data_IF_606405043277
#
_entry.id   IF_606405043277
#
_cell.length_a   1.000
_cell.length_b   1.000
_cell.length_c   1.000
_cell.angle_alpha   90.00
_cell.angle_beta   90.00
_cell.angle_gamma   90.00
#
_symmetry.space_group_name_H-M   'P 1'
#
loop_
_entity.id
_entity.type
_entity.pdbx_description
1 polymer ?
#
# COMPACT_ATOMS: atom_id res chain seq x y z
N UNK A 1 5.29 64.74 -16.01
CA UNK A 1 5.67 63.31 -15.24
C UNK A 1 4.83 62.19 -15.32
N UNK A 2 4.64 61.47 -16.46
CA UNK A 2 3.49 60.54 -16.65
C UNK A 2 4.20 58.88 -17.56
N UNK A 3 5.01 59.08 -17.12
CA UNK A 3 5.52 57.88 -18.12
C UNK A 3 6.13 56.90 -17.72
N UNK A 4 6.34 57.14 -16.64
CA UNK A 4 7.15 56.27 -15.58
C UNK A 4 6.20 54.72 -15.19
N UNK A 5 4.81 55.39 -14.86
CA UNK A 5 3.73 54.48 -13.95
C UNK A 5 3.59 53.08 -14.62
N UNK A 6 3.72 53.57 -15.44
CA UNK A 6 2.79 52.37 -16.89
C UNK A 6 3.76 51.30 -17.68
N UNK A 7 4.95 51.42 -17.08
CA UNK A 7 5.89 50.20 -17.11
C UNK A 7 5.78 49.27 -15.66
N UNK A 8 5.62 49.54 -14.48
CA UNK A 8 5.81 49.11 -13.02
C UNK A 8 4.70 48.28 -13.05
N UNK A 9 3.54 48.51 -13.77
CA UNK A 9 2.19 47.82 -14.00
C UNK A 9 2.35 46.41 -14.81
N UNK A 10 3.39 46.98 -15.93
CA UNK A 10 3.32 45.39 -16.87
C UNK A 10 4.50 44.78 -16.30
N UNK A 11 5.44 45.08 -15.34
CA UNK A 11 6.45 43.97 -14.87
C UNK A 11 5.76 43.34 -13.67
N UNK A 12 4.90 43.74 -12.99
CA UNK A 12 4.13 43.00 -12.02
C UNK A 12 3.76 42.01 -12.42
N UNK A 13 2.82 42.21 -13.36
CA UNK A 13 1.37 41.22 -13.84
C UNK A 13 2.88 40.06 -14.28
N UNK A 14 4.07 40.20 -15.20
CA UNK A 14 4.79 38.90 -15.52
C UNK A 14 5.29 37.92 -14.45
N UNK A 15 5.63 38.21 -13.08
CA UNK A 15 6.12 37.65 -12.06
C UNK A 15 5.22 36.67 -11.33
N UNK A 16 3.83 37.52 -11.42
CA UNK A 16 2.61 36.20 -10.83
C UNK A 16 2.75 35.30 -12.28
N UNK A 17 2.64 35.37 -13.25
CA UNK A 17 2.38 34.57 -13.98
C UNK A 17 3.18 33.23 -13.73
N UNK A 18 4.93 33.19 -13.82
CA UNK A 18 6.03 32.88 -13.86
C UNK A 18 6.37 31.84 -11.92
N UNK A 19 5.59 32.64 -10.93
CA UNK A 19 5.52 31.29 -9.91
C UNK A 19 4.33 30.62 -9.76
N UNK A 20 3.12 31.04 -10.46
CA UNK A 20 1.97 29.83 -11.02
C UNK A 20 2.50 28.89 -11.86
N UNK A 21 3.28 29.02 -12.54
CA UNK A 21 4.05 27.53 -13.41
C UNK A 21 4.64 26.79 -12.39
N UNK A 22 5.54 27.20 -11.28
CA UNK A 22 6.43 26.37 -10.72
C UNK A 22 5.44 25.47 -9.84
N UNK A 23 4.46 25.78 -9.49
CA UNK A 23 3.88 24.61 -8.30
C UNK A 23 2.81 23.62 -9.68
N UNK A 24 3.06 23.66 -10.66
CA UNK A 24 2.73 21.69 -11.24
C UNK A 24 4.04 20.78 -10.89
N UNK A 25 3.94 20.21 -9.98
CA UNK A 25 4.34 19.01 -9.56
C UNK A 25 3.94 18.22 -9.77
N UNK A 26 4.04 17.24 -11.14
CA UNK A 26 3.42 16.01 -11.67
C UNK A 26 3.36 15.23 -10.66
N UNK A 27 2.26 14.52 -10.46
CA UNK A 27 1.83 13.59 -9.46
C UNK A 27 2.12 12.54 -9.68
N UNK A 28 3.71 12.14 -9.40
CA UNK A 28 4.03 10.49 -9.61
C UNK A 28 2.74 9.63 -9.40
N UNK A 29 2.84 9.03 -10.44
CA UNK A 29 1.99 7.85 -10.58
C UNK A 29 3.25 6.79 -9.73
N UNK A 30 2.11 6.67 -8.98
CA UNK A 30 2.40 5.42 -7.55
C UNK A 30 3.30 4.36 -8.31
N UNK A 31 4.13 4.54 -7.52
CA UNK A 31 5.60 3.53 -7.71
C UNK A 31 4.63 2.03 -7.64
N UNK A 32 4.90 1.04 -8.61
CA UNK A 32 3.71 -0.15 -8.43
C UNK A 32 4.92 -0.72 -7.56
N UNK A 33 5.08 -0.75 -6.24
CA UNK A 33 5.65 -1.56 -4.97
C UNK A 33 4.63 -2.55 -4.92
N UNK A 34 4.74 -3.86 -4.95
CA UNK A 34 4.40 -4.57 -4.94
C UNK A 34 3.80 -4.63 -2.93
N UNK A 35 2.47 -4.90 -3.06
CA UNK A 35 2.01 -5.17 -1.67
C UNK A 35 2.75 -6.49 -1.00
N UNK A 36 2.77 -7.53 -1.66
CA UNK A 36 2.63 -9.24 -1.42
C UNK A 36 3.15 -9.44 -2.49
N UNK A 37 4.34 -10.54 -1.89
CA UNK A 37 4.88 -11.51 -2.81
C UNK A 37 5.16 -13.05 -2.08
N UNK A 38 5.20 -14.07 -3.12
CA UNK A 38 5.47 -15.25 -2.53
C UNK A 38 6.16 -15.39 -1.45
N UNK A 39 6.75 -15.83 -0.94
CA UNK A 39 8.11 -16.57 0.01
C UNK A 39 8.89 -17.23 -1.44
N UNK A 40 10.00 -16.81 -1.34
CA UNK A 40 11.34 -17.32 -2.26
C UNK A 40 12.30 -17.94 -1.70
N UNK A 41 12.36 -17.86 0.01
CA UNK A 41 13.06 -18.69 0.45
C UNK A 41 13.00 -19.88 1.17
N UNK A 42 13.95 -20.60 2.16
CA UNK A 42 13.16 -21.64 2.93
C UNK A 42 12.40 -21.40 3.81
N UNK A 43 11.43 -21.92 3.77
CA UNK A 43 10.05 -22.38 4.41
C UNK A 43 10.33 -23.06 5.43
N UNK A 44 9.64 -23.41 7.01
CA UNK A 44 9.72 -24.59 7.68
C UNK A 44 8.60 -25.42 6.83
N UNK A 45 8.83 -26.73 7.21
CA UNK A 45 7.67 -28.12 6.64
C UNK A 45 6.78 -28.34 7.60
N UNK A 46 6.62 -27.62 8.63
CA UNK A 46 5.20 -27.77 9.66
C UNK A 46 4.22 -26.54 9.48
N UNK A 47 2.88 -27.07 9.32
CA UNK A 47 1.72 -25.88 8.97
C UNK A 47 1.54 -25.96 10.29
N UNK A 48 1.20 -24.47 10.42
CA UNK A 48 0.74 -23.47 11.20
C UNK A 48 -1.28 -24.02 11.28
N UNK A 49 -2.21 -23.53 12.30
CA UNK A 49 -3.71 -23.91 12.16
C UNK A 49 -4.11 -23.05 11.00
N UNK A 50 -3.44 -22.33 10.29
CA UNK A 50 -4.14 -21.53 8.91
C UNK A 50 -3.63 -22.40 7.51
N UNK A 51 -2.90 -23.18 7.95
CA UNK A 51 -2.60 -24.40 6.51
C UNK A 51 -1.63 -23.30 5.87
N UNK A 52 -0.50 -22.77 6.91
CA UNK A 52 0.56 -22.44 5.76
C UNK A 52 2.01 -22.54 6.89
N UNK A 53 2.86 -22.55 6.12
CA UNK A 53 4.55 -22.72 7.08
C UNK A 53 4.13 -21.78 8.33
N UNK A 54 5.13 -22.16 9.26
CA UNK A 54 4.93 -21.49 10.27
C UNK A 54 5.98 -19.91 10.16
N UNK A 55 7.06 -20.70 9.81
CA UNK A 55 8.54 -19.69 9.08
C UNK A 55 8.55 -19.72 7.85
N UNK A 56 8.71 -18.43 7.05
CA UNK A 56 9.76 -18.43 5.83
C UNK A 56 10.65 -17.60 5.66
N UNK A 57 11.28 -17.97 4.80
CA UNK A 57 12.35 -16.17 4.68
C UNK A 57 11.59 -15.02 3.02
N UNK A 58 11.77 -13.93 3.22
CA UNK A 58 11.36 -13.30 2.54
C UNK A 58 12.42 -12.69 2.05
N UNK A 59 12.28 -11.54 0.55
CA UNK A 59 13.15 -10.96 -0.08
C UNK A 59 13.09 -9.82 0.98
N UNK A 60 14.13 -8.67 0.75
CA UNK A 60 14.65 -7.80 1.04
C UNK A 60 12.98 -6.65 1.04
N UNK A 61 13.10 -5.73 2.01
CA UNK A 61 11.45 -5.07 2.10
C UNK A 61 10.19 -5.69 2.56
N UNK A 62 10.54 -7.13 3.07
CA UNK A 62 8.76 -7.99 3.31
C UNK A 62 9.48 -8.62 4.20
N UNK A 63 7.93 -8.77 4.90
CA UNK A 63 8.30 -9.78 5.85
C UNK A 63 6.94 -10.66 6.08
N UNK A 64 7.20 -11.95 6.39
CA UNK A 64 6.24 -13.00 6.06
C UNK A 64 5.25 -13.12 7.39
N UNK A 65 4.31 -13.05 6.80
CA UNK A 65 3.05 -13.43 7.65
C UNK A 65 2.43 -15.14 7.47
N UNK A 66 2.45 -15.93 8.84
CA UNK A 66 2.02 -16.71 8.96
C UNK A 66 0.56 -17.63 9.13
N UNK A 67 0.04 -15.97 9.04
CA UNK A 67 -1.19 -16.23 9.35
C UNK A 67 -2.21 -16.38 7.62
N UNK A 68 -1.58 -15.15 6.98
CA UNK A 68 -1.47 -15.34 4.94
C UNK A 68 -1.05 -16.23 4.43
N UNK A 69 0.28 -16.91 4.84
CA UNK A 69 1.30 -17.39 4.03
C UNK A 69 1.96 -16.78 3.16
N UNK A 70 2.36 -15.44 3.05
CA UNK A 70 2.88 -14.79 2.15
C UNK A 70 3.86 -13.32 2.53
N UNK A 71 4.34 -12.95 1.81
CA UNK A 71 5.54 -12.10 2.55
C UNK A 71 4.62 -10.87 2.24
N UNK A 72 4.49 -9.51 3.16
CA UNK A 72 4.00 -8.80 3.12
C UNK A 72 5.07 -7.64 3.40
N UNK A 73 4.29 -6.47 2.37
CA UNK A 73 5.99 -5.46 2.36
C UNK A 73 5.95 -4.66 3.78
N UNK A 74 6.96 -4.23 4.06
CA UNK A 74 7.04 -3.54 5.02
C UNK A 74 8.34 -2.24 5.10
N UNK A 75 9.29 -2.37 4.67
CA UNK A 75 10.16 -1.29 3.67
C UNK A 75 9.87 -1.22 2.09
N UNK A 76 9.53 0.14 1.43
CA UNK A 76 9.23 0.20 0.14
C UNK A 76 10.42 0.65 -0.41
N UNK A 77 11.58 1.09 -0.08
CA UNK A 77 12.90 1.58 -0.32
C UNK A 77 13.71 0.05 -0.71
N UNK A 78 13.59 -0.97 0.32
CA UNK A 78 14.41 -2.10 -0.39
C UNK A 78 13.36 -3.00 -1.05
N UNK A 79 11.73 -2.82 -1.52
CA UNK A 79 11.06 -3.65 -2.21
C UNK A 79 11.15 -4.03 -3.48
N UNK A 80 12.07 -4.88 -4.34
CA UNK A 80 12.50 -4.74 -5.75
C UNK A 80 11.58 -6.02 -6.15
N UNK A 81 10.88 -6.83 -5.70
CA UNK A 81 10.06 -8.07 -6.25
C UNK A 81 9.05 -7.79 -6.97
N UNK A 82 8.65 -7.97 -7.99
CA UNK A 82 7.23 -7.97 -8.61
C UNK A 82 6.07 -8.80 -7.58
N UNK A 83 4.97 -8.09 -7.75
CA UNK A 83 3.91 -8.55 -6.56
C UNK A 83 2.87 -9.64 -6.81
N UNK A 84 2.50 -10.36 -6.21
CA UNK A 84 1.35 -11.29 -6.93
C UNK A 84 0.05 -10.72 -6.46
N UNK A 85 -0.85 -11.24 -7.62
CA UNK A 85 -2.46 -10.87 -6.85
C UNK A 85 -2.73 -11.22 -6.03
N UNK A 86 -3.30 -10.36 -5.34
CA UNK A 86 -4.06 -10.18 -4.05
C UNK A 86 -4.89 -10.84 -4.11
N UNK A 87 -6.29 -11.08 -5.05
CA UNK A 87 -7.27 -11.97 -5.05
C UNK A 87 -7.18 -13.32 -5.28
N UNK A 88 -5.57 -13.85 -5.41
CA UNK A 88 -5.05 -15.32 -5.21
C UNK A 88 -4.88 -15.79 -3.93
N UNK A 89 -4.76 -15.19 -3.06
CA UNK A 89 -4.29 -15.32 -1.43
C UNK A 89 -5.45 -15.96 -0.73
N UNK A 90 -5.03 -17.08 -0.62
CA UNK A 90 -5.61 -18.63 0.02
C UNK A 90 -5.69 -19.06 0.95
N UNK A 91 -5.79 -18.05 2.33
CA UNK A 91 -5.52 -19.28 3.92
C UNK A 91 -6.81 -19.13 4.85
N UNK A 92 -6.91 -20.15 5.73
CA UNK A 92 -7.79 -19.93 6.27
C UNK A 92 -8.03 -19.36 7.23
N UNK A 93 -6.61 -18.34 7.83
CA UNK A 93 -6.66 -17.34 8.65
C UNK A 93 -7.14 -15.53 8.11
N UNK A 94 -7.13 -15.72 6.55
CA UNK A 94 -7.26 -14.96 5.82
C UNK A 94 -8.09 -14.51 4.89
N UNK A 95 -9.40 -13.49 4.92
CA UNK A 95 -10.31 -13.51 4.46
C UNK A 95 -10.85 -12.03 4.07
N UNK A 96 -11.15 -12.18 2.28
CA UNK A 96 -11.50 -10.73 1.98
C UNK A 96 -12.52 -9.67 2.61
N UNK A 97 -11.65 -8.64 3.04
CA UNK A 97 -12.38 -7.88 4.12
C UNK A 97 -13.53 -7.36 3.14
N UNK A 98 -13.46 -6.97 2.07
CA UNK A 98 -14.89 -6.93 1.51
C UNK A 98 -16.12 -7.95 1.50
N UNK A 99 -15.66 -9.02 1.60
CA UNK A 99 -16.86 -10.02 1.99
C UNK A 99 -17.58 -10.45 3.40
N UNK A 100 -17.02 -9.61 4.38
CA UNK A 100 -17.31 -10.20 5.57
C UNK A 100 -17.03 -8.60 6.79
N UNK A 101 -16.56 -7.42 6.03
CA UNK A 101 -16.57 -6.68 7.02
C UNK A 101 -17.46 -5.24 6.08
N UNK A 102 -17.79 -4.71 7.29
CA UNK A 102 -18.10 -2.75 6.73
C UNK A 102 -16.94 -2.11 6.54
N UNK A 103 -16.43 -1.70 5.17
CA UNK A 103 -15.28 -0.74 5.40
C UNK A 103 -15.49 0.66 4.68
N UNK A 104 -14.30 2.00 5.30
CA UNK A 104 -14.55 2.75 4.70
C UNK A 104 -14.55 3.10 3.12
N UNK A 105 -15.42 4.13 2.22
CA UNK A 105 -15.22 4.16 1.01
C UNK A 105 -13.75 4.67 0.39
N UNK A 106 -13.26 5.21 0.98
CA UNK A 106 -11.51 5.81 0.81
C UNK A 106 -10.50 4.62 0.06
N UNK A 107 -9.70 5.10 -0.49
CA UNK A 107 -8.86 3.91 -1.26
C UNK A 107 -7.33 4.15 -0.72
N UNK A 108 -7.09 3.90 0.08
CA UNK A 108 -5.38 3.88 0.71
C UNK A 108 -4.35 3.39 -0.81
N UNK A 109 -3.19 3.34 -0.67
CA UNK A 109 -2.32 3.48 -1.27
C UNK A 109 -1.97 1.88 -2.17
N UNK A 110 -2.47 1.31 -1.11
CA UNK A 110 -2.58 -0.44 -1.84
C UNK A 110 -3.79 -0.46 -2.52
N UNK A 111 -4.78 0.14 -2.31
CA UNK A 111 -5.76 -0.38 -3.39
C UNK A 111 -7.05 -0.95 -2.73
N UNK A 112 -7.12 -0.91 -1.31
CA UNK A 112 -7.60 -1.28 -0.66
C UNK A 112 -8.54 -0.04 0.66
N UNK A 113 -9.51 -0.21 0.91
CA UNK A 113 -9.75 0.16 2.12
C UNK A 113 -9.19 0.75 2.95
N UNK A 114 -8.87 2.29 3.58
CA UNK A 114 -8.01 2.40 5.07
C UNK A 114 -8.53 1.81 6.11
N UNK A 115 -9.92 1.45 6.40
CA UNK A 115 -10.34 0.91 7.52
C UNK A 115 -11.33 -0.59 7.24
N UNK A 116 -11.28 -1.08 8.08
CA UNK A 116 -12.50 -1.94 8.04
C UNK A 116 -12.80 -2.74 9.05
N UNK A 117 -14.28 -2.84 9.48
CA UNK A 117 -14.42 -3.24 10.79
C UNK A 117 -14.62 -4.96 10.81
N UNK A 118 -14.00 -5.68 10.89
CA UNK A 118 -13.34 -7.40 10.58
C UNK A 118 -14.28 -7.97 11.91
N UNK A 119 -15.00 -9.26 11.52
CA UNK A 119 -15.49 -9.84 12.61
C UNK A 119 -14.89 -10.59 13.26
N UNK A 120 -15.60 -11.27 14.24
CA UNK A 120 -14.67 -12.38 15.59
C UNK A 120 -13.69 -11.07 16.07
N UNK A 121 -12.67 -11.91 15.98
CA UNK A 121 -11.06 -12.17 16.71
C UNK A 121 -10.20 -11.27 15.95
N UNK A 122 -10.44 -11.34 14.31
CA UNK A 122 -9.53 -10.63 13.43
C UNK A 122 -9.78 -9.14 13.01
N UNK A 123 -8.41 -9.11 12.79
CA UNK A 123 -7.70 -8.20 12.58
C UNK A 123 -7.95 -7.69 11.22
N UNK A 124 -7.77 -5.75 11.07
CA UNK A 124 -7.79 -5.58 9.55
C UNK A 124 -6.51 -5.35 8.78
N UNK A 125 -5.88 -5.85 8.47
CA UNK A 125 -4.72 -5.87 6.97
C UNK A 125 -4.87 -4.94 6.00
N UNK A 126 -4.72 -3.39 6.00
CA UNK A 126 -4.85 -2.09 5.41
C UNK A 126 -3.97 -2.69 3.90
N UNK A 127 -2.79 -3.40 3.80
CA UNK A 127 -2.00 -3.68 3.01
C UNK A 127 -2.46 -4.33 1.95
N UNK A 128 -3.03 -5.59 2.50
CA UNK A 128 -3.79 -7.26 1.85
C UNK A 128 -5.32 -6.68 1.49
N UNK A 129 -6.09 -5.59 2.44
CA UNK A 129 -7.48 -5.68 2.21
C UNK A 129 -8.19 -6.55 3.04
N UNK A 130 -7.30 -7.52 3.81
CA UNK A 130 -8.33 -9.04 4.37
C UNK A 130 -8.58 -8.76 5.85
N UNK A 131 -9.14 -9.20 6.22
CA UNK A 131 -8.96 -9.66 7.88
C UNK A 131 -8.73 -10.80 8.50
N UNK A 132 -7.51 -10.95 9.09
CA UNK A 132 -6.51 -11.89 9.15
C UNK A 132 -7.18 -12.41 10.78
N UNK A 133 -6.76 -13.48 11.44
CA UNK A 133 -7.00 -13.92 12.39
C UNK A 133 -5.11 -14.41 12.52
N UNK A 134 -4.75 -13.35 13.65
CA UNK A 134 -3.34 -13.48 14.28
C UNK A 134 -3.20 -14.68 14.92
N UNK A 135 -3.10 -15.70 13.83
CA UNK A 135 -2.64 -16.92 14.51
C UNK A 135 -1.82 -16.96 15.80
N UNK A 136 -2.69 -16.98 16.96
CA UNK A 136 -1.75 -17.41 18.91
C UNK A 136 -1.00 -18.56 18.20
#
# INVERSE_FOLDING_TARGET
MAKISTIVKAIGTCFIALQLLLQMTPATAQENVAAVVKPNGICTMDYNQCGNSSICSCPDGYKYDAAVGYCIITDKESATVAGVDKRGIRSACSIKASSVAACTRDINRFGNPSVCNCPGSTEYNEVLGHCVDSAR
#
